data_IF_600451214305
#
_entry.id   IF_600451214305
#
_cell.length_a   1.000
_cell.length_b   1.000
_cell.length_c   1.000
_cell.angle_alpha   90.00
_cell.angle_beta   90.00
_cell.angle_gamma   90.00
#
_symmetry.space_group_name_H-M   'P 1'
#
loop_
_entity.id
_entity.type
_entity.pdbx_description
1 polymer ?
#
# COMPACT_ATOMS: atom_id res chain seq x y z
N UNK A 1 17.77 -21.77 -7.05
CA UNK A 1 16.37 -21.75 -7.04
C UNK A 1 15.77 -20.51 -6.86
N UNK A 2 15.01 -20.08 -8.07
CA UNK A 2 14.62 -18.60 -8.31
C UNK A 2 13.05 -19.00 -7.45
N UNK A 3 13.67 -17.95 -5.89
CA UNK A 3 12.27 -17.73 -5.15
C UNK A 3 11.02 -16.99 -5.99
N UNK A 4 10.09 -16.96 -5.15
CA UNK A 4 8.65 -16.43 -5.64
C UNK A 4 9.32 -14.89 -6.34
N UNK A 5 8.48 -15.18 -7.72
CA UNK A 5 8.90 -14.10 -8.65
C UNK A 5 7.87 -12.87 -8.05
N UNK A 6 6.73 -12.94 -7.50
CA UNK A 6 5.41 -11.99 -6.95
C UNK A 6 4.95 -12.17 -6.05
N UNK A 7 5.31 -11.43 -4.79
CA UNK A 7 4.91 -11.76 -3.68
C UNK A 7 3.66 -10.30 -3.23
N UNK A 8 2.18 -10.78 -2.92
CA UNK A 8 1.07 -9.99 -2.65
C UNK A 8 1.68 -10.50 -1.11
N UNK A 9 1.19 -8.66 -0.04
CA UNK A 9 0.96 -8.72 0.89
C UNK A 9 -0.21 -8.10 1.30
N UNK A 10 -0.91 -8.47 2.06
CA UNK A 10 -2.19 -7.26 2.02
C UNK A 10 -2.37 -7.50 3.68
N UNK A 11 -3.76 -6.46 4.01
CA UNK A 11 -3.73 -6.24 5.45
C UNK A 11 -4.70 -4.85 5.83
N UNK A 12 -5.21 -4.86 6.85
CA UNK A 12 -5.61 -3.64 7.47
C UNK A 12 -4.70 -2.67 7.65
N UNK A 13 -5.33 -1.16 7.44
CA UNK A 13 -3.96 0.01 7.69
C UNK A 13 -3.58 -0.11 8.96
N UNK A 14 -2.13 0.06 9.26
CA UNK A 14 -0.95 0.06 9.95
C UNK A 14 -0.81 -1.49 10.92
N UNK A 15 -1.16 -2.00 9.69
CA UNK A 15 -0.83 -3.64 10.04
C UNK A 15 0.68 -4.10 9.95
N UNK A 16 1.67 -3.24 9.30
CA UNK A 16 2.70 -3.31 9.11
C UNK A 16 3.53 -3.63 7.70
N UNK A 17 2.59 -3.82 6.61
CA UNK A 17 2.67 -4.12 5.60
C UNK A 17 3.49 -3.76 4.51
N UNK A 18 3.55 -1.93 4.74
CA UNK A 18 4.47 -0.85 3.77
C UNK A 18 5.90 -1.31 4.27
N UNK A 19 6.25 -1.25 5.50
CA UNK A 19 7.40 -1.64 6.17
C UNK A 19 8.00 -3.14 6.16
N UNK A 20 7.28 -3.88 6.21
CA UNK A 20 7.44 -5.73 5.99
C UNK A 20 8.14 -5.38 4.26
N UNK A 21 6.82 -5.36 3.14
CA UNK A 21 6.88 -4.97 1.98
C UNK A 21 8.20 -4.66 1.59
N UNK A 22 8.68 -2.96 2.06
CA UNK A 22 9.67 -2.45 1.39
C UNK A 22 11.24 -2.85 1.80
N UNK A 23 10.82 -3.88 3.29
CA UNK A 23 12.21 -4.30 3.35
C UNK A 23 12.68 -5.61 3.02
N UNK A 24 11.23 -6.14 2.27
CA UNK A 24 11.41 -7.76 1.43
C UNK A 24 11.83 -7.39 0.59
N UNK A 25 11.17 -6.43 -0.30
CA UNK A 25 11.62 -5.78 -1.69
C UNK A 25 13.25 -5.66 -1.74
N UNK A 26 13.66 -4.91 -0.67
CA UNK A 26 15.06 -4.75 -0.72
C UNK A 26 16.01 -5.40 -0.64
N UNK A 27 15.37 -6.63 0.09
CA UNK A 27 16.45 -8.02 0.25
C UNK A 27 16.31 -8.89 -0.74
N UNK A 28 15.48 -8.60 -1.24
CA UNK A 28 15.47 -9.46 -2.31
C UNK A 28 15.71 -9.14 -4.09
N UNK A 29 15.81 -7.63 -3.95
CA UNK A 29 16.12 -6.91 -5.10
C UNK A 29 15.03 -6.45 -5.81
N UNK A 30 13.90 -6.29 -5.37
CA UNK A 30 12.77 -6.43 -6.14
C UNK A 30 12.16 -5.30 -6.17
N UNK A 31 11.59 -4.78 -6.78
CA UNK A 31 10.05 -3.49 -6.61
C UNK A 31 9.55 -3.95 -5.84
N UNK A 32 9.44 -2.27 -5.37
CA UNK A 32 8.48 -2.10 -4.18
C UNK A 32 6.89 -1.78 -4.76
N UNK A 33 6.06 -2.22 -4.42
CA UNK A 33 5.19 -1.57 -5.28
C UNK A 33 3.90 -1.21 -4.33
N UNK A 34 3.63 -0.08 -3.53
CA UNK A 34 2.40 0.31 -2.75
C UNK A 34 1.74 0.62 -3.40
N UNK A 35 0.17 0.10 -3.73
CA UNK A 35 -0.80 0.12 -4.78
C UNK A 35 -1.54 1.39 -3.92
N UNK A 36 -1.93 1.38 -2.63
CA UNK A 36 -2.23 2.71 -2.28
C UNK A 36 -1.19 4.45 -3.06
N UNK A 37 -0.56 4.50 -3.40
CA UNK A 37 0.29 5.76 -4.09
C UNK A 37 0.37 5.62 -5.60
N UNK A 38 -1.00 4.77 -5.83
CA UNK A 38 -1.20 4.69 -7.42
C UNK A 38 -2.76 5.42 -7.15
N UNK A 39 -4.04 4.84 -6.26
CA UNK A 39 -4.82 5.88 -5.83
C UNK A 39 -4.66 7.29 -5.43
N UNK A 40 -3.35 7.37 -4.58
CA UNK A 40 -2.96 8.84 -4.36
C UNK A 40 -2.71 9.80 -5.26
N UNK A 41 -1.78 8.55 -6.07
CA UNK A 41 -1.90 9.79 -7.63
C UNK A 41 -2.89 10.50 -8.60
N UNK A 42 -3.88 9.28 -8.73
CA UNK A 42 -4.80 10.16 -9.25
C UNK A 42 -5.62 10.89 -8.20
N UNK A 43 -5.53 10.67 -6.76
CA UNK A 43 -6.54 12.25 -6.36
C UNK A 43 -5.88 13.24 -6.08
N UNK A 44 -4.60 12.92 -6.43
CA UNK A 44 -3.36 13.92 -6.26
C UNK A 44 -3.62 15.03 -7.74
N UNK A 45 -3.74 13.90 -8.88
CA UNK A 45 -4.07 14.48 -10.46
C UNK A 45 -5.78 15.41 -9.81
N UNK A 46 -6.49 14.10 -9.62
CA UNK A 46 -8.03 15.03 -9.82
C UNK A 46 -7.97 16.65 -8.72
N UNK A 47 -7.50 16.32 -8.11
CA UNK A 47 -7.41 17.74 -6.82
C UNK A 47 -6.79 18.63 -7.98
N UNK A 48 -5.70 18.64 -8.48
CA UNK A 48 -4.63 19.62 -9.66
C UNK A 48 -5.68 20.08 -10.70
N UNK A 49 -6.39 19.08 -10.98
CA UNK A 49 -7.48 19.40 -12.19
C UNK A 49 -8.36 19.78 -11.94
N UNK A 50 -8.86 19.93 -10.89
CA UNK A 50 -10.44 20.85 -10.36
C UNK A 50 -11.45 19.61 -10.85
N UNK A 51 -11.19 18.62 -10.81
CA UNK A 51 -11.50 17.14 -11.32
C UNK A 51 -12.71 16.74 -10.26
N UNK A 52 -14.42 16.73 -10.38
CA UNK A 52 -15.11 16.41 -9.27
C UNK A 52 -14.82 15.13 -8.91
N UNK A 53 -14.92 14.78 -7.50
CA UNK A 53 -14.31 13.57 -6.91
C UNK A 53 -15.54 12.10 -7.11
N UNK A 54 -16.65 13.03 -7.26
CA UNK A 54 -17.36 12.52 -7.12
C UNK A 54 -18.11 11.39 -8.90
N UNK A 55 -17.62 12.08 -9.65
CA UNK A 55 -17.46 12.03 -11.11
C UNK A 55 -16.81 10.66 -11.58
N UNK A 56 -17.06 9.32 -10.86
CA UNK A 56 -16.49 8.43 -11.34
C UNK A 56 -15.96 8.02 -12.74
N UNK A 57 -16.66 8.76 -13.91
CA UNK A 57 -15.98 8.49 -15.12
C UNK A 57 -15.08 9.45 -15.90
N UNK A 58 -15.40 11.55 -15.61
CA UNK A 58 -14.47 11.74 -15.31
C UNK A 58 -12.86 11.01 -14.93
N UNK A 59 -12.85 11.01 -12.99
CA UNK A 59 -11.57 9.99 -12.67
C UNK A 59 -11.17 8.72 -13.41
N UNK A 60 -12.30 8.22 -14.17
CA UNK A 60 -11.58 7.28 -14.79
C UNK A 60 -10.73 7.44 -15.89
N UNK A 61 -11.36 8.51 -17.04
CA UNK A 61 -10.42 9.25 -17.98
C UNK A 61 -8.96 9.61 -17.27
N UNK A 62 -9.19 9.98 -15.86
CA UNK A 62 -7.81 10.88 -15.66
C UNK A 62 -6.73 9.69 -15.43
N UNK A 63 -7.61 8.57 -14.60
CA UNK A 63 -6.59 7.29 -14.36
C UNK A 63 -5.84 6.70 -15.54
N UNK A 64 -6.62 6.94 -16.56
CA UNK A 64 -6.09 5.84 -17.93
C UNK A 64 -4.93 7.21 -18.80
N UNK A 65 -5.09 8.46 -19.06
CA UNK A 65 -4.69 9.58 -18.66
C UNK A 65 -3.06 9.53 -18.60
N UNK A 66 -3.20 9.15 -16.65
CA UNK A 66 -2.15 10.00 -15.54
C UNK A 66 -1.49 9.44 -15.83
N UNK A 67 -0.40 8.18 -16.67
CA UNK A 67 0.65 7.77 -17.05
C UNK A 67 1.75 7.58 -15.74
N UNK A 68 1.06 7.07 -15.24
CA UNK A 68 1.28 6.66 -13.28
C UNK A 68 2.68 5.43 -13.60
N UNK A 69 3.68 5.52 -13.16
CA UNK A 69 5.58 5.09 -12.79
C UNK A 69 5.19 4.90 -11.55
N UNK A 70 5.72 3.46 -11.02
CA UNK A 70 6.37 3.44 -9.84
C UNK A 70 7.68 2.77 -10.46
N UNK A 71 8.93 2.78 -10.20
CA UNK A 71 10.19 2.59 -10.13
C UNK A 71 11.12 2.55 -8.90
N UNK A 72 12.24 1.91 -8.85
CA UNK A 72 12.88 2.25 -7.87
C UNK A 72 13.36 3.63 -7.53
N UNK A 73 13.89 4.10 -6.22
CA UNK A 73 14.27 5.00 -5.53
C UNK A 73 15.46 5.41 -6.52
N UNK A 74 15.06 7.33 -7.52
CA UNK A 74 15.73 7.75 -8.56
C UNK A 74 16.46 8.89 -7.32
N UNK A 75 16.22 8.88 -6.23
CA UNK A 75 16.48 9.90 -5.32
C UNK A 75 16.95 9.68 -4.13
N UNK A 76 18.00 10.08 -3.47
CA UNK A 76 18.07 9.40 -2.13
C UNK A 76 17.57 10.42 -0.99
N UNK A 77 16.68 10.61 -0.76
CA UNK A 77 15.71 11.66 0.22
C UNK A 77 14.67 10.69 0.93
N UNK A 78 15.22 9.21 0.83
CA UNK A 78 14.34 9.10 2.20
C UNK A 78 12.98 8.21 1.72
N UNK A 79 12.61 8.32 0.41
CA UNK A 79 11.97 7.65 -0.49
C UNK A 79 11.89 6.11 -0.46
N UNK A 80 10.23 5.47 -0.18
CA UNK A 80 10.61 4.18 -0.79
C UNK A 80 10.56 3.63 -2.47
N UNK A 81 9.93 4.59 -2.95
CA UNK A 81 9.97 4.06 -4.45
C UNK A 81 9.69 5.88 -4.89
N UNK A 82 10.14 6.19 -6.36
CA UNK A 82 9.16 6.99 -7.09
C UNK A 82 8.16 6.88 -7.55
N UNK A 83 7.39 7.70 -7.57
CA UNK A 83 6.34 7.93 -8.31
C UNK A 83 6.13 9.06 -9.28
N UNK A 84 6.11 8.70 -10.65
CA UNK A 84 5.91 9.92 -11.61
C UNK A 84 4.34 9.63 -11.98
N UNK A 85 3.11 11.21 -12.40
CA UNK A 85 3.01 11.24 -13.29
C UNK A 85 2.77 12.01 -14.42
N UNK A 86 2.66 11.46 -15.59
CA UNK A 86 2.88 12.76 -17.06
C UNK A 86 4.37 12.96 -16.91
N UNK A 87 5.41 12.34 -16.42
CA UNK A 87 6.67 12.76 -16.41
C UNK A 87 7.19 13.84 -15.15
N UNK A 88 5.85 14.10 -14.37
CA UNK A 88 6.57 15.10 -13.29
C UNK A 88 6.86 13.86 -11.31
N UNK A 89 7.71 13.77 -10.80
CA UNK A 89 7.70 13.31 -9.86
C UNK A 89 7.10 13.93 -8.24
N UNK A 90 5.92 13.16 -7.99
CA UNK A 90 5.04 13.45 -7.02
C UNK A 90 5.21 12.76 -5.74
N UNK A 91 6.48 11.73 -5.74
CA UNK A 91 6.62 10.56 -4.60
C UNK A 91 6.18 11.52 -3.17
N UNK A 92 6.07 12.64 -3.43
CA UNK A 92 5.72 13.27 -1.84
C UNK A 92 4.69 13.98 -2.04
N UNK A 93 4.42 14.29 -3.03
CA UNK A 93 3.23 15.53 -3.25
C UNK A 93 1.97 14.74 -3.40
N UNK A 94 1.88 13.38 -3.13
CA UNK A 94 0.90 12.91 -2.90
C UNK A 94 0.66 11.62 -1.55
N UNK A 95 1.62 12.51 -0.87
CA UNK A 95 1.38 12.07 1.18
C UNK A 95 0.31 13.32 1.64
N UNK A 96 0.47 14.46 0.89
CA UNK A 96 -0.36 15.57 1.20
C UNK A 96 -1.61 15.03 1.68
N UNK A 97 -2.23 16.44 2.98
CA UNK A 97 -3.29 15.97 3.92
C UNK A 97 -4.24 15.92 2.71
N UNK A 98 -4.38 17.11 1.93
CA UNK A 98 -5.64 16.95 0.94
C UNK A 98 -5.49 15.67 0.13
N UNK A 99 -4.58 15.28 -0.79
CA UNK A 99 -4.63 14.24 -1.21
C UNK A 99 -5.30 12.89 -0.69
N UNK A 100 -4.69 12.68 0.90
CA UNK A 100 -4.88 11.61 1.68
C UNK A 100 -6.25 11.49 2.22
N UNK A 101 -7.14 12.65 2.30
CA UNK A 101 -8.63 12.50 2.43
C UNK A 101 -9.23 12.44 0.93
N UNK A 102 -8.95 12.54 -0.42
CA UNK A 102 -9.58 12.24 -1.58
C UNK A 102 -9.58 11.39 -1.81
N UNK A 103 -8.70 10.31 -1.30
CA UNK A 103 -8.25 8.96 -1.79
C UNK A 103 -9.51 7.43 -1.44
N UNK A 104 -9.91 7.70 -0.43
CA UNK A 104 -11.60 7.10 0.07
C UNK A 104 -12.51 7.26 -0.92
N UNK A 105 -12.81 8.13 -1.49
CA UNK A 105 -13.64 8.99 -2.54
C UNK A 105 -13.32 8.30 -3.75
N UNK A 106 -11.87 8.58 -4.35
CA UNK A 106 -11.45 7.88 -5.27
C UNK A 106 -11.37 6.50 -5.87
N UNK A 107 -11.21 5.44 -4.55
CA UNK A 107 -10.95 4.45 -4.15
C UNK A 107 -12.30 3.84 -4.20
N UNK A 108 -13.09 4.26 -3.89
CA UNK A 108 -14.87 4.02 -3.90
C UNK A 108 -15.42 3.44 -5.45
N UNK A 109 -14.60 4.07 -6.41
CA UNK A 109 -15.51 4.17 -8.11
C UNK A 109 -14.67 2.87 -8.70
N UNK A 110 -15.53 2.00 -8.71
CA UNK A 110 -15.29 1.05 -9.34
C UNK A 110 -14.58 0.82 -10.83
N UNK A 111 -14.92 1.46 -11.44
CA UNK A 111 -14.18 2.26 -13.01
C UNK A 111 -12.95 2.47 -12.83
N UNK A 112 -12.10 3.32 -11.51
CA UNK A 112 -11.05 3.88 -11.53
C UNK A 112 -10.53 3.06 -10.76
N UNK A 113 -11.52 1.35 -9.98
CA UNK A 113 -10.22 0.51 -9.62
C UNK A 113 -9.82 -0.78 -10.78
N UNK A 114 -11.20 -0.38 -11.44
CA UNK A 114 -10.54 -1.57 -13.12
C UNK A 114 -9.23 -0.88 -13.72
N UNK A 115 -9.33 -0.04 -13.88
CA UNK A 115 -8.12 0.82 -14.51
C UNK A 115 -6.89 1.01 -13.55
N UNK A 116 -6.63 1.06 -12.28
CA UNK A 116 -5.31 0.54 -11.60
C UNK A 116 -5.33 -0.85 -11.23
N UNK A 117 -6.05 -1.49 -11.36
CA UNK A 117 -5.93 -3.09 -11.36
C UNK A 117 -5.03 -3.61 -12.52
N UNK A 118 -5.27 -3.12 -13.44
CA UNK A 118 -5.10 -3.64 -15.26
C UNK A 118 -3.25 -2.79 -15.00
N UNK A 119 -3.23 -1.77 -14.50
CA UNK A 119 -2.13 -1.02 -14.63
C UNK A 119 -1.07 -1.70 -13.39
N UNK A 120 -1.83 -2.13 -12.09
CA UNK A 120 -1.01 -3.13 -10.90
C UNK A 120 -0.27 -4.72 -11.81
N UNK A 121 -1.05 -4.99 -12.65
CA UNK A 121 -1.06 -6.43 -13.40
C UNK A 121 0.26 -6.14 -14.20
N UNK A 122 0.15 -4.77 -14.83
CA UNK A 122 1.15 -4.93 -15.81
C UNK A 122 2.42 -4.50 -15.33
N UNK A 123 2.44 -3.35 -14.22
CA UNK A 123 3.94 -3.88 -13.22
C UNK A 123 4.23 -5.04 -13.04
N UNK A 124 3.29 -6.02 -12.13
CA UNK A 124 3.72 -7.29 -12.20
C UNK A 124 4.54 -8.64 -13.08
N UNK A 125 3.94 -8.23 -14.42
CA UNK A 125 4.45 -8.80 -15.70
C UNK A 125 5.65 -9.43 -15.66
N UNK A 126 6.53 -8.55 -15.67
CA UNK A 126 8.04 -8.78 -15.14
C UNK A 126 8.31 -9.75 -14.37
N UNK A 127 7.77 -9.87 -13.28
CA UNK A 127 8.45 -10.26 -11.75
C UNK A 127 8.85 -9.65 -11.60
N UNK A 128 9.47 -9.96 -9.81
CA UNK A 128 10.41 -9.63 -9.21
C UNK A 128 10.24 -8.11 -8.29
N UNK A 129 8.42 -8.69 -8.02
CA UNK A 129 7.62 -7.54 -7.62
C UNK A 129 7.30 -7.94 -5.68
N UNK A 130 7.33 -7.40 -5.28
CA UNK A 130 7.08 -6.62 -3.81
C UNK A 130 5.45 -5.93 -3.89
N UNK A 131 4.20 -6.97 -4.05
CA UNK A 131 2.98 -5.63 -3.98
C UNK A 131 1.99 -5.65 -2.80
N UNK A 132 2.04 -4.61 -1.96
CA UNK A 132 1.32 -4.02 -0.96
C UNK A 132 0.30 -3.69 -1.32
N UNK A 133 -0.98 -4.08 -0.44
CA UNK A 133 -1.92 -3.74 -0.73
C UNK A 133 -3.64 -4.13 0.36
N UNK A 134 -4.73 -4.28 -0.08
CA UNK A 134 -5.88 -4.41 0.24
C UNK A 134 -6.28 -6.09 -0.21
N UNK A 135 -6.77 -5.89 -1.20
CA UNK A 135 -6.56 -6.99 -1.85
C UNK A 135 -6.29 -7.97 -3.30
N UNK A 136 -5.09 -7.80 -2.88
CA UNK A 136 -3.49 -7.88 -3.78
C UNK A 136 -3.66 -9.58 -3.97
N UNK A 137 -3.48 -10.57 -3.12
CA UNK A 137 -3.48 -11.64 -3.39
C UNK A 137 -5.01 -12.47 -3.77
N UNK A 138 -5.94 -11.85 -3.60
CA UNK A 138 -7.12 -12.03 -3.76
C UNK A 138 -8.02 -11.95 -5.29
N UNK A 139 -7.13 -10.60 -5.92
CA UNK A 139 -8.19 -9.85 -7.18
C UNK A 139 -6.79 -9.27 -7.67
N UNK A 140 -6.11 -8.91 -7.40
CA UNK A 140 -5.02 -8.13 -8.53
C UNK A 140 -3.86 -9.26 -9.15
N UNK A 141 -3.08 -9.64 -7.94
CA UNK A 141 -2.25 -10.91 -8.37
C UNK A 141 -2.70 -12.19 -8.03
N UNK A 142 -3.98 -12.43 -8.10
CA UNK A 142 -4.42 -13.99 -8.08
C UNK A 142 -3.89 -15.04 -7.89
N UNK A 143 -2.44 -15.19 -8.94
CA UNK A 143 -1.56 -16.07 -9.53
C UNK A 143 -0.14 -15.86 -8.82
N UNK A 144 -0.01 -14.76 -7.97
CA UNK A 144 0.81 -14.59 -7.02
C UNK A 144 1.52 -15.89 -6.34
N UNK A 145 3.00 -15.83 -6.39
CA UNK A 145 3.68 -17.26 -5.76
C UNK A 145 3.81 -17.07 -4.30
N UNK A 146 3.81 -16.48 -3.60
CA UNK A 146 3.55 -16.10 -1.98
C UNK A 146 2.56 -14.93 -1.93
N UNK A 147 1.40 -15.40 -1.07
CA UNK A 147 0.35 -14.46 -0.51
C UNK A 147 0.45 -14.20 1.37
N UNK A 148 0.89 -13.23 1.25
CA UNK A 148 0.42 -12.86 3.07
C UNK A 148 -0.59 -11.72 3.59
N UNK A 149 -1.17 -12.37 4.21
CA UNK A 149 -2.07 -11.53 4.90
C UNK A 149 -1.71 -11.10 6.46
N UNK A 150 -1.39 -10.04 6.29
CA UNK A 150 -0.59 -9.20 7.62
C UNK A 150 -1.41 -8.82 8.77
N UNK A 151 -2.15 -9.29 10.03
CA UNK A 151 -3.00 -9.02 10.90
C UNK A 151 -2.30 -8.10 12.21
N UNK A 152 -3.21 -7.08 12.36
CA UNK A 152 -2.97 -6.77 13.87
C UNK A 152 -4.03 -5.96 14.91
N UNK A 153 -4.03 -6.53 16.19
CA UNK A 153 -5.20 -5.45 16.77
C UNK A 153 -5.09 -3.99 16.76
N UNK A 154 -6.57 -3.75 16.52
CA UNK A 154 -6.96 -2.43 16.74
C UNK A 154 -6.15 -1.06 17.48
N UNK A 155 -5.91 -2.04 18.42
CA UNK A 155 -4.38 -1.18 19.76
C UNK A 155 -3.67 -0.69 19.37
N UNK A 156 -2.66 -2.03 18.54
CA UNK A 156 -1.18 -2.06 17.84
C UNK A 156 -0.81 -1.17 16.99
N UNK A 157 -2.17 -1.22 15.99
CA UNK A 157 -2.35 -0.64 15.08
C UNK A 157 -2.62 1.10 15.35
N UNK A 158 -3.06 1.56 16.50
CA UNK A 158 -3.14 2.75 16.59
C UNK A 158 -1.92 3.47 17.32
N UNK A 159 -0.96 2.19 18.01
CA UNK A 159 0.01 2.33 18.71
C UNK A 159 1.07 2.76 17.69
N UNK A 160 1.12 1.84 16.80
CA UNK A 160 2.76 2.09 15.85
C UNK A 160 1.59 3.29 15.14
N UNK A 161 0.21 3.74 14.44
CA UNK A 161 0.51 5.04 13.65
C UNK A 161 0.54 6.50 14.40
N UNK A 162 0.25 5.90 15.70
CA UNK A 162 0.42 7.44 16.71
C UNK A 162 2.02 7.97 16.61
N UNK A 163 2.86 6.33 17.25
CA UNK A 163 4.14 6.62 17.39
C UNK A 163 4.72 7.76 15.82
N UNK A 164 4.35 7.08 14.71
CA UNK A 164 4.54 7.58 13.75
C UNK A 164 4.46 8.84 13.13
N UNK A 165 3.49 9.25 13.96
CA UNK A 165 2.64 10.92 13.76
C UNK A 165 3.63 11.60 14.98
N UNK A 166 3.65 11.21 15.80
CA UNK A 166 4.85 11.76 16.47
C UNK A 166 6.41 11.70 16.26
N UNK A 167 6.98 10.67 15.45
CA UNK A 167 7.51 10.97 14.96
C UNK A 167 8.12 11.92 13.69
N UNK A 168 7.20 11.95 13.07
CA UNK A 168 7.27 13.24 11.70
C UNK A 168 6.83 14.42 12.33
N UNK A 169 6.06 14.64 13.14
CA UNK A 169 5.78 16.41 13.98
C UNK A 169 7.03 16.74 14.89
N UNK A 170 8.06 15.76 14.96
CA UNK A 170 9.38 16.32 16.10
C UNK A 170 8.84 16.77 17.15
N UNK A 171 9.36 17.91 17.16
CA UNK A 171 9.32 18.97 19.02
C UNK A 171 7.63 19.52 19.07
N UNK A 172 6.95 19.58 18.06
CA UNK A 172 5.70 20.39 18.35
C UNK A 172 4.88 19.65 18.46
N UNK A 173 4.61 19.23 20.15
CA UNK A 173 3.36 18.39 20.79
C UNK A 173 2.41 19.07 21.22
N UNK A 174 2.30 20.33 20.11
CA UNK A 174 0.48 20.85 20.34
C UNK A 174 -0.10 21.06 19.38
N UNK A 175 -0.10 20.29 18.31
CA UNK A 175 -0.79 19.45 17.08
C UNK A 175 -1.29 18.63 17.25
N UNK A 176 -0.63 17.05 18.05
CA UNK A 176 -0.30 15.95 18.23
C UNK A 176 -2.08 15.63 18.05
N UNK A 177 -2.16 14.44 17.75
CA UNK A 177 -3.82 14.16 17.80
C UNK A 177 -3.97 13.27 19.16
N UNK A 178 -5.09 13.02 19.63
CA UNK A 178 -5.00 12.25 20.59
C UNK A 178 -5.59 10.60 19.95
N UNK A 179 -4.71 9.90 20.87
CA UNK A 179 -4.99 8.16 20.72
C UNK A 179 -6.08 7.90 20.16
N UNK A 180 -6.89 8.38 21.16
CA UNK A 180 -8.37 8.30 20.77
C UNK A 180 -9.10 8.73 19.60
N UNK A 181 -8.51 9.84 18.78
CA UNK A 181 -8.80 10.29 17.55
C UNK A 181 -7.86 9.48 16.48
N UNK A 182 -7.01 8.86 16.45
CA UNK A 182 -6.38 7.95 15.61
C UNK A 182 -6.86 6.84 15.72
N UNK A 183 -7.38 6.29 16.81
CA UNK A 183 -8.48 4.87 16.90
C UNK A 183 -9.74 4.82 16.05
N UNK A 184 -10.32 6.36 16.25
CA UNK A 184 -11.48 6.29 14.89
C UNK A 184 -10.75 6.48 13.50
N UNK A 185 -9.88 7.17 13.29
CA UNK A 185 -9.85 7.18 11.85
C UNK A 185 -9.46 5.95 11.16
N UNK A 186 -8.69 5.10 12.32
CA UNK A 186 -8.06 3.40 11.82
C UNK A 186 -9.88 3.01 11.52
N UNK A 187 -10.68 2.90 13.31
CA UNK A 187 -11.70 2.31 12.58
C UNK A 187 -12.58 2.91 11.28
N UNK A 188 -12.58 3.93 11.00
CA UNK A 188 -13.21 4.95 10.05
C UNK A 188 -12.67 4.10 8.93
N UNK A 189 -11.61 4.10 8.42
CA UNK A 189 -10.57 3.41 7.18
C UNK A 189 -11.08 1.73 7.02
N UNK A 190 -11.20 0.91 8.41
CA UNK A 190 -11.58 -0.15 7.94
C UNK A 190 -12.92 -0.42 7.66
N UNK A 191 -13.78 0.04 7.98
CA UNK A 191 -15.09 0.18 7.79
C UNK A 191 -15.44 0.67 5.96
N UNK A 192 -14.12 1.57 5.43
CA UNK A 192 -14.87 1.93 3.94
C UNK A 192 -13.91 1.22 3.47
N UNK A 193 -13.04 0.02 3.87
CA UNK A 193 -11.99 -0.58 3.38
C UNK A 193 -12.86 -2.22 3.21
N UNK A 194 -13.45 -2.33 4.21
CA UNK A 194 -14.28 -3.68 4.59
C UNK A 194 -14.24 -4.27 3.28
N UNK A 195 -15.25 -3.96 2.70
CA UNK A 195 -15.60 -5.11 1.14
C UNK A 195 -14.01 -5.56 0.03
N UNK A 196 -13.20 -4.46 0.48
CA UNK A 196 -11.99 -4.66 -0.44
C UNK A 196 -10.62 -5.59 0.58
N UNK A 197 -10.83 -5.80 1.55
CA UNK A 197 -10.14 -6.48 2.91
C UNK A 197 -10.08 -8.13 2.65
N UNK A 198 -9.89 -8.66 1.41
CA UNK A 198 -10.43 -10.08 1.31
C UNK A 198 -9.23 -10.73 1.00
N UNK A 199 -8.84 -11.59 2.18
CA UNK A 199 -7.79 -12.12 2.31
C UNK A 199 -7.53 -13.46 0.78
N UNK A 200 -6.74 -13.69 0.36
CA UNK A 200 -6.28 -14.71 -0.60
C UNK A 200 -6.81 -15.87 -0.33
N UNK A 201 -7.67 -16.95 -0.50
CA UNK A 201 -7.80 -18.15 0.38
C UNK A 201 -6.99 -19.03 0.70
N UNK A 202 -5.42 -18.84 -0.36
CA UNK A 202 -4.24 -19.17 -0.02
C UNK A 202 -3.25 -18.75 0.66
N UNK A 203 -3.23 -17.55 0.72
CA UNK A 203 -2.74 -16.42 2.20
C UNK A 203 -1.96 -16.66 3.52
N UNK A 204 -0.75 -16.83 3.47
CA UNK A 204 -0.50 -17.03 4.62
C UNK A 204 -0.42 -15.69 5.77
N UNK A 205 -1.10 -16.26 6.83
CA UNK A 205 -1.82 -15.14 8.35
C UNK A 205 -0.89 -15.37 9.01
N UNK A 206 -0.10 -13.68 9.11
CA UNK A 206 0.83 -13.30 10.41
C UNK A 206 0.06 -12.39 11.29
N UNK A 207 0.34 -12.80 12.26
CA UNK A 207 -0.66 -11.72 13.48
C UNK A 207 1.43 -10.99 13.63
N UNK A 208 0.84 -9.95 13.94
CA UNK A 208 2.25 -8.96 14.07
C UNK A 208 2.43 -8.00 15.16
N UNK A 209 1.25 -8.48 15.91
CA UNK A 209 1.48 -8.11 18.09
C UNK A 209 2.38 -8.71 18.34
N UNK A 210 3.26 -7.70 19.72
CA UNK A 210 4.62 -7.75 19.68
C UNK A 210 5.39 -8.80 19.10
N UNK A 211 5.39 -8.56 17.93
CA UNK A 211 6.55 -9.02 16.82
C UNK A 211 7.21 -7.73 16.61
N UNK A 212 8.92 -7.77 16.34
CA UNK A 212 9.43 -6.98 15.69
C UNK A 212 9.67 -7.19 14.48
N UNK A 213 9.94 -6.29 13.34
CA UNK A 213 10.26 -6.03 11.71
C UNK A 213 11.20 -7.27 11.68
N UNK A 214 12.03 -7.68 12.03
CA UNK A 214 12.99 -8.90 11.88
C UNK A 214 12.35 -9.71 11.98
N UNK A 215 11.78 -10.42 12.90
CA UNK A 215 11.13 -11.69 13.45
C UNK A 215 9.83 -11.82 12.22
N UNK A 216 9.04 -10.55 11.47
CA UNK A 216 7.93 -11.13 10.98
C UNK A 216 8.92 -10.87 9.41
N UNK A 217 9.96 -10.52 9.00
CA UNK A 217 10.70 -10.99 7.90
C UNK A 217 11.34 -11.78 8.07
N UNK A 218 11.68 -12.47 8.96
CA UNK A 218 12.27 -13.86 9.41
C UNK A 218 11.09 -15.07 8.99
N UNK A 219 10.11 -14.91 9.87
CA UNK A 219 8.78 -15.37 9.13
C UNK A 219 8.40 -15.45 7.95
N UNK A 220 8.26 -14.71 7.16
CA UNK A 220 8.41 -14.80 5.94
C UNK A 220 9.51 -15.43 5.10
N UNK A 221 10.51 -14.83 5.19
CA UNK A 221 11.68 -15.83 4.70
C UNK A 221 12.03 -17.44 4.82
N UNK A 222 11.35 -17.56 6.36
CA UNK A 222 11.18 -18.61 6.34
C UNK A 222 10.19 -19.77 5.62
N UNK A 223 8.77 -18.96 5.34
CA UNK A 223 7.93 -19.64 4.42
C UNK A 223 8.27 -19.67 2.68
N UNK A 224 9.29 -18.63 2.49
CA UNK A 224 9.95 -18.77 0.94
C UNK A 224 10.42 -19.70 0.54
N UNK A 225 11.16 -20.12 1.70
CA UNK A 225 12.36 -21.19 1.53
C UNK A 225 11.76 -23.23 1.83
N UNK A 226 10.21 -22.72 2.56
CA UNK A 226 9.81 -23.93 2.20
C UNK A 226 8.90 -24.11 1.24
N UNK A 227 8.05 -23.33 0.98
CA UNK A 227 6.82 -23.63 -0.10
C UNK A 227 7.73 -24.03 -1.10
N UNK A 228 9.48 -24.23 -1.81
CA UNK A 228 9.86 -24.66 -2.76
C UNK A 228 10.17 -26.04 -2.64
N UNK A 229 9.62 -26.73 -1.73
CA UNK A 229 9.64 -28.20 -1.47
C UNK A 229 8.41 -29.00 -2.02
N UNK A 230 7.49 -28.53 -2.14
CA UNK A 230 5.88 -28.79 -2.22
C UNK A 230 6.18 -28.72 -4.04
#
# INVERSE_FOLDING_TARGET
MLGPRRIAIDGPAGSGKSTIGEQLARQLGYLYVDTGAMYRAVAWLALREGVDLQDGTALERLARQAQIVISHPTVQDGRQYTVMVGGCDVTWAIRDAQVTRAVPLVSSHAEVRAVLIAQQRELARQGHVVMVGRDIGAVVLPDAELKIYLTASLSERARRRYAEIVERQGNDVSSLPSLQSVIRDIERRDAIDHDNMIPAPDAIFIETDHLSVPQVLEGVLHFMLHEERR
#
